data_IF_022782595908
#
_entry.id   IF_022782595908
#
_cell.length_a   1.000
_cell.length_b   1.000
_cell.length_c   1.000
_cell.angle_alpha   90.00
_cell.angle_beta   90.00
_cell.angle_gamma   90.00
#
_symmetry.space_group_name_H-M   'P 1'
#
loop_
_entity.id
_entity.type
_entity.pdbx_description
1 polymer ?
#
# COMPACT_ATOMS: atom_id res chain seq x y z
N UNK A 1 -3.65 -22.13 -7.62
CA UNK A 1 -2.67 -20.96 -8.24
C UNK A 1 -3.39 -19.49 -7.63
N UNK A 2 -4.78 -19.48 -8.30
CA UNK A 2 -5.61 -18.24 -7.55
C UNK A 2 -5.71 -17.80 -6.08
N UNK A 3 -5.65 -18.71 -4.95
CA UNK A 3 -6.18 -19.02 -3.83
C UNK A 3 -4.49 -18.37 -3.39
N UNK A 4 -3.30 -18.46 -3.52
CA UNK A 4 -1.91 -17.89 -3.17
C UNK A 4 -1.41 -16.77 -3.49
N UNK A 5 -1.88 -16.16 -4.96
CA UNK A 5 -2.16 -14.64 -4.66
C UNK A 5 -3.09 -13.59 -4.07
N UNK A 6 -4.43 -14.05 -3.94
CA UNK A 6 -5.29 -13.73 -3.16
C UNK A 6 -5.19 -13.49 -1.25
N UNK A 7 -4.68 -14.67 -1.53
CA UNK A 7 -3.86 -14.03 0.35
C UNK A 7 -2.74 -13.29 0.34
N UNK A 8 -1.65 -13.25 -0.65
CA UNK A 8 -0.46 -12.58 -0.64
C UNK A 8 -1.32 -10.84 -0.43
N UNK A 9 -2.25 -10.54 -1.26
CA UNK A 9 -2.73 -9.56 -1.95
C UNK A 9 -3.35 -8.85 -0.01
N UNK A 10 -4.14 -9.95 0.26
CA UNK A 10 -5.18 -9.62 1.38
C UNK A 10 -3.84 -9.38 3.09
N UNK A 11 -2.80 -9.96 3.04
CA UNK A 11 -1.95 -9.50 3.75
C UNK A 11 -1.09 -8.03 3.70
N UNK A 12 -0.43 -7.90 2.05
CA UNK A 12 -0.57 -6.58 1.78
C UNK A 12 -1.32 -5.54 2.37
N UNK A 13 -2.43 -5.57 2.02
CA UNK A 13 -3.44 -4.45 2.65
C UNK A 13 -3.68 -4.41 4.14
N UNK A 14 -3.38 -5.70 5.22
CA UNK A 14 -3.91 -5.56 6.57
C UNK A 14 -2.33 -4.85 6.80
N UNK A 15 -1.11 -5.39 6.43
CA UNK A 15 0.08 -4.46 6.79
C UNK A 15 -0.05 -2.92 6.35
N UNK A 16 -0.49 -2.70 4.76
CA UNK A 16 -0.79 -1.07 4.66
C UNK A 16 -1.62 -0.22 5.31
N UNK A 17 -2.79 -1.00 5.80
CA UNK A 17 -4.03 -0.37 6.30
C UNK A 17 -3.54 -0.27 7.65
N UNK A 18 -3.21 -0.64 8.18
CA UNK A 18 -2.27 -0.71 9.81
C UNK A 18 -1.61 0.05 10.22
N UNK A 19 -0.51 0.64 8.65
CA UNK A 19 0.11 1.40 8.93
C UNK A 19 0.66 2.78 7.87
N UNK A 20 -0.98 2.84 7.42
CA UNK A 20 -0.95 4.19 6.93
C UNK A 20 -0.96 5.20 7.96
N UNK A 21 0.08 6.29 7.61
CA UNK A 21 -0.44 7.39 8.96
C UNK A 21 -0.12 8.47 8.04
N UNK A 22 0.72 8.54 6.83
CA UNK A 22 0.12 10.10 6.37
C UNK A 22 -0.17 9.90 4.83
N UNK A 23 -0.08 11.31 4.13
CA UNK A 23 -0.84 11.55 3.33
C UNK A 23 -0.04 11.58 1.76
N UNK A 24 0.21 9.81 1.97
CA UNK A 24 0.71 9.59 0.57
C UNK A 24 0.26 9.10 -0.41
N UNK A 25 -0.33 9.97 -1.30
CA UNK A 25 -1.42 9.92 -2.38
C UNK A 25 -0.79 8.64 -3.13
N UNK A 26 0.72 8.44 -3.67
CA UNK A 26 1.30 6.68 -4.42
C UNK A 26 2.26 6.50 -3.33
N UNK A 27 2.70 5.20 -3.49
CA UNK A 27 3.47 4.10 -3.34
C UNK A 27 4.94 4.86 -3.05
N UNK A 28 5.32 5.76 -4.67
CA UNK A 28 6.25 6.71 -4.10
C UNK A 28 6.48 7.65 -3.43
N UNK A 29 5.42 7.92 -3.00
CA UNK A 29 5.36 9.44 -1.97
C UNK A 29 5.68 8.82 -0.69
N UNK A 30 5.72 6.84 -0.28
CA UNK A 30 5.90 6.62 0.55
C UNK A 30 7.20 6.66 1.18
N UNK A 31 7.31 7.46 2.51
CA UNK A 31 8.60 7.63 3.06
C UNK A 31 9.66 6.34 3.32
N UNK A 32 10.83 6.30 3.04
CA UNK A 32 11.80 4.91 2.56
C UNK A 32 11.47 4.68 4.20
N UNK A 33 11.85 5.05 5.25
CA UNK A 33 11.58 4.02 6.72
C UNK A 33 10.13 3.45 6.46
N UNK A 34 9.32 4.02 6.12
CA UNK A 34 7.71 3.49 6.05
C UNK A 34 7.59 2.32 5.01
N UNK A 35 7.95 2.38 3.74
CA UNK A 35 7.99 1.44 2.89
C UNK A 35 8.75 0.20 3.19
N UNK A 36 10.31 0.65 3.74
CA UNK A 36 10.93 -0.61 4.70
C UNK A 36 10.40 -1.12 5.81
N UNK A 37 9.58 -0.48 6.61
CA UNK A 37 8.44 -0.65 7.47
C UNK A 37 7.80 -2.38 7.19
N UNK A 38 6.72 -1.89 6.22
CA UNK A 38 5.82 -2.79 5.40
C UNK A 38 6.34 -3.40 4.49
N UNK A 39 7.79 -3.60 4.04
CA UNK A 39 8.32 -5.17 4.05
C UNK A 39 8.65 -5.60 4.51
N UNK A 40 9.60 -5.30 5.58
CA UNK A 40 9.83 -6.05 7.12
C UNK A 40 8.85 -6.83 7.55
N UNK A 41 7.68 -6.05 7.57
CA UNK A 41 6.28 -6.85 8.23
C UNK A 41 6.20 -8.11 7.12
N UNK A 42 5.74 -7.66 5.84
CA UNK A 42 5.82 -8.30 4.95
C UNK A 42 6.53 -9.35 4.68
N UNK A 43 7.89 -9.60 5.07
CA UNK A 43 8.95 -10.76 4.73
C UNK A 43 8.80 -11.61 6.48
N UNK A 44 8.17 -11.13 7.33
CA UNK A 44 7.79 -12.10 8.84
C UNK A 44 6.42 -12.35 8.22
N UNK A 45 6.14 -12.56 7.47
CA UNK A 45 4.98 -13.72 6.98
C UNK A 45 5.33 -14.36 5.66
N UNK A 46 6.12 -14.31 5.19
CA UNK A 46 6.84 -15.24 3.86
C UNK A 46 8.28 -15.56 4.34
N UNK A 47 8.41 -16.73 3.61
CA UNK A 47 9.54 -17.69 3.07
C UNK A 47 9.67 -17.78 1.53
N UNK A 48 11.55 -17.58 1.50
CA UNK A 48 11.96 -17.53 0.27
C UNK A 48 13.34 -17.58 0.31
N UNK A 49 13.92 -18.20 -0.51
CA UNK A 49 15.53 -18.42 -0.49
C UNK A 49 16.32 -17.11 -1.04
N UNK A 50 17.69 -16.60 -0.52
CA UNK A 50 18.50 -15.32 -0.51
C UNK A 50 18.07 -15.40 -2.24
N UNK A 51 18.33 -16.17 -3.18
CA UNK A 51 18.33 -16.31 -4.52
C UNK A 51 16.72 -15.07 -5.01
N UNK A 52 15.93 -15.99 -4.44
CA UNK A 52 14.58 -15.23 -4.65
C UNK A 52 14.68 -13.82 -4.51
N UNK A 53 14.85 -13.15 -3.06
CA UNK A 53 14.65 -12.18 -2.23
C UNK A 53 14.54 -10.86 -3.55
N UNK A 54 15.46 -10.79 -4.31
CA UNK A 54 15.10 -9.41 -5.32
C UNK A 54 14.12 -9.63 -5.97
N UNK A 55 13.64 -10.98 -6.33
CA UNK A 55 12.28 -10.78 -7.44
C UNK A 55 11.60 -11.31 -7.00
N UNK A 56 11.30 -11.69 -5.06
CA UNK A 56 10.02 -11.43 -4.67
C UNK A 56 10.09 -9.84 -3.92
N UNK A 57 10.92 -8.66 -3.79
CA UNK A 57 10.57 -7.83 -3.47
C UNK A 57 10.54 -6.97 -4.48
N UNK A 58 10.19 -6.96 -5.65
CA UNK A 58 10.15 -6.74 -7.07
C UNK A 58 8.58 -6.33 -7.20
N UNK A 59 8.21 -7.86 -6.96
CA UNK A 59 6.70 -8.62 -6.94
C UNK A 59 6.13 -8.23 -6.08
N UNK A 60 6.39 -7.66 -4.65
CA UNK A 60 5.83 -7.24 -3.60
C UNK A 60 5.72 -5.62 -4.37
N UNK A 61 6.51 -4.82 -4.50
CA UNK A 61 6.29 -3.19 -5.04
C UNK A 61 5.56 -3.29 -6.22
N UNK A 62 5.40 -4.14 -7.01
CA UNK A 62 4.26 -4.28 -8.18
C UNK A 62 2.96 -4.30 -7.94
N UNK A 63 2.83 -5.33 -6.87
CA UNK A 63 1.27 -5.66 -5.92
C UNK A 63 0.96 -4.31 -5.63
N UNK A 64 1.81 -3.90 -4.23
CA UNK A 64 1.84 -2.82 -3.54
C UNK A 64 0.83 -1.22 -4.47
N UNK A 65 2.05 -1.31 -5.55
CA UNK A 65 1.12 0.09 -6.32
C UNK A 65 0.09 -0.53 -7.33
N UNK A 66 0.21 -1.55 -7.42
CA UNK A 66 -1.37 -2.13 -8.69
C UNK A 66 -2.57 -2.24 -7.60
N UNK A 67 -2.42 -2.04 -6.23
CA UNK A 67 -3.62 -1.79 -5.04
C UNK A 67 -3.91 -0.80 -5.14
N UNK A 68 -2.63 0.30 -4.63
CA UNK A 68 -2.78 1.52 -4.03
C UNK A 68 -2.87 2.59 -4.69
N UNK A 69 -2.47 2.41 -5.91
CA UNK A 69 -3.18 3.73 -7.41
C UNK A 69 -4.39 3.52 -7.67
N UNK A 70 -4.72 2.58 -7.60
CA UNK A 70 -6.87 2.68 -8.47
C UNK A 70 -7.34 2.73 -7.21
N UNK A 71 -7.12 2.18 -5.40
CA UNK A 71 -7.92 2.72 -4.87
C UNK A 71 -7.76 3.73 -4.69
N UNK A 72 -6.55 4.34 -4.33
CA UNK A 72 -6.88 6.16 -4.37
C UNK A 72 -7.53 7.08 -5.38
N UNK A 73 -7.42 6.61 -7.01
CA UNK A 73 -7.85 7.21 -8.16
C UNK A 73 -9.46 7.32 -7.60
N UNK A 74 -10.15 5.26 -7.54
CA UNK A 74 -11.16 4.91 -7.07
C UNK A 74 -12.23 6.62 -5.88
N UNK A 75 -10.78 6.53 -4.88
CA UNK A 75 -11.80 6.91 -3.75
C UNK A 75 -11.93 8.37 -4.18
N UNK A 76 -10.99 9.06 -4.56
CA UNK A 76 -10.87 10.40 -5.00
C UNK A 76 -12.22 10.83 -6.03
N UNK A 77 -12.37 10.22 -6.91
CA UNK A 77 -13.21 9.91 -7.86
C UNK A 77 -14.77 10.00 -7.56
N UNK A 78 -15.05 9.05 -6.46
CA UNK A 78 -16.63 8.75 -5.52
C UNK A 78 -16.64 9.77 -4.47
N UNK A 79 -15.39 10.56 -3.79
CA UNK A 79 -15.45 11.05 -2.57
C UNK A 79 -15.45 10.20 -1.28
N UNK A 80 -15.30 8.87 -1.78
CA UNK A 80 -15.30 7.72 -0.27
C UNK A 80 -14.02 7.37 -0.11
N UNK A 81 -13.85 7.74 1.52
CA UNK A 81 -12.67 7.44 2.12
C UNK A 81 -12.61 5.75 2.09
N UNK A 82 -11.44 4.85 1.97
CA UNK A 82 -11.24 3.36 2.03
C UNK A 82 -10.87 3.36 3.59
N UNK A 83 -12.22 1.79 3.80
CA UNK A 83 -12.78 1.96 5.31
C UNK A 83 -11.15 1.76 6.31
N UNK A 84 -9.89 1.20 5.65
CA UNK A 84 -8.86 1.03 6.50
C UNK A 84 -8.02 2.36 6.76
N UNK A 85 -8.23 3.66 5.98
CA UNK A 85 -7.68 4.77 5.84
C UNK A 85 -8.19 5.48 7.15
N UNK A 86 -7.75 6.41 8.10
CA UNK A 86 -8.31 6.80 8.97
C UNK A 86 -8.86 8.27 8.73
N UNK A 87 -10.09 8.94 9.61
CA UNK A 87 -10.69 9.97 8.73
C UNK A 87 -9.53 11.43 8.57
N UNK A 88 -8.56 11.11 9.65
CA UNK A 88 -7.45 12.42 9.51
C UNK A 88 -6.89 12.22 8.61
N UNK A 89 -6.08 11.38 7.89
CA UNK A 89 -5.55 10.66 6.77
C UNK A 89 -5.93 11.10 5.57
N UNK A 90 -7.69 10.85 5.80
CA UNK A 90 -8.55 11.00 4.35
C UNK A 90 -8.30 12.66 3.96
N UNK A 91 -8.55 13.15 5.27
CA UNK A 91 -9.07 14.81 4.76
C UNK A 91 -7.62 15.35 4.63
N UNK A 92 -6.42 14.76 4.83
CA UNK A 92 -5.41 15.20 4.37
C UNK A 92 -5.07 14.89 3.34
N UNK A 93 -4.92 14.05 2.22
CA UNK A 93 -5.58 13.56 1.23
C UNK A 93 -6.32 13.97 0.45
N UNK A 94 -7.34 14.53 1.06
CA UNK A 94 -8.63 14.96 0.09
C UNK A 94 -8.13 16.41 -0.21
N UNK A 95 -7.48 17.39 0.98
CA UNK A 95 -6.99 18.55 0.55
C UNK A 95 -5.56 18.66 -0.35
N UNK A 96 -4.65 17.98 0.00
CA UNK A 96 -3.30 17.29 -1.17
C UNK A 96 -3.54 17.34 -2.63
N UNK A 97 -5.47 16.59 -2.99
CA UNK A 97 -5.55 16.93 -3.87
C UNK A 97 -5.92 17.73 -4.09
N UNK A 98 -6.61 18.55 -3.83
CA UNK A 98 -7.26 19.87 -3.80
C UNK A 98 -6.13 20.94 -4.33
N UNK A 99 -5.18 21.18 -3.32
CA UNK A 99 -4.26 22.01 -3.78
C UNK A 99 -3.55 21.94 -5.01
N UNK A 100 -3.58 20.44 -5.74
CA UNK A 100 -2.74 20.16 -6.88
C UNK A 100 -3.97 20.57 -8.29
N UNK A 101 -4.81 21.22 -7.64
CA UNK A 101 -6.04 22.09 -8.37
C UNK A 101 -5.69 23.79 -8.65
#
# INVERSE_FOLDING_TARGET
MVAYDQEVLNQIKIIIGGNFLSNWATYTDVDLKVSELWWNLFKARFCWTEEQGPAIHRAYDARVSNWLHPTFKHARASGVRPQWCSDEVWENLVRHWSSDL
#
